data_IF_796173168159
#
_entry.id   IF_796173168159
#
_cell.length_a   1.000
_cell.length_b   1.000
_cell.length_c   1.000
_cell.angle_alpha   90.00
_cell.angle_beta   90.00
_cell.angle_gamma   90.00
#
_symmetry.space_group_name_H-M   'P 1'
#
loop_
_entity.id
_entity.type
_entity.pdbx_description
1 polymer ?
#
# COMPACT_ATOMS: atom_id res chain seq x y z
N UNK A 1 -19.43 19.76 -14.98
CA UNK A 1 -19.07 18.45 -14.54
C UNK A 1 -17.46 17.89 -15.34
N UNK A 2 -17.39 17.89 -16.26
CA UNK A 2 -15.95 17.26 -16.67
C UNK A 2 -14.68 18.23 -15.67
N UNK A 3 -14.66 19.04 -15.52
CA UNK A 3 -13.75 19.88 -14.62
C UNK A 3 -13.77 19.03 -13.39
N UNK A 4 -14.57 19.30 -12.91
CA UNK A 4 -14.88 18.21 -11.71
C UNK A 4 -14.42 16.95 -11.42
N UNK A 5 -14.47 16.31 -12.46
CA UNK A 5 -14.13 14.65 -12.96
C UNK A 5 -12.58 14.90 -12.51
N UNK A 6 -12.06 15.67 -13.68
CA UNK A 6 -10.78 15.99 -14.34
C UNK A 6 -10.16 16.07 -12.61
N UNK A 7 -10.54 16.49 -11.72
CA UNK A 7 -9.75 17.37 -10.20
C UNK A 7 -9.99 16.31 -9.27
N UNK A 8 -11.16 15.70 -9.34
CA UNK A 8 -11.88 14.55 -8.39
C UNK A 8 -11.26 13.01 -8.12
N UNK A 9 -11.27 12.63 -9.88
CA UNK A 9 -10.92 11.08 -10.18
C UNK A 9 -9.09 11.04 -9.93
N UNK A 10 -8.52 12.02 -10.00
CA UNK A 10 -6.95 12.03 -9.47
C UNK A 10 -6.83 11.94 -7.95
N UNK A 11 -7.44 13.02 -7.31
CA UNK A 11 -7.62 13.07 -5.91
C UNK A 11 -7.63 12.47 -5.35
N UNK A 12 -9.09 11.26 -5.62
CA UNK A 12 -9.40 10.00 -4.78
C UNK A 12 -8.32 8.87 -4.99
N UNK A 13 -7.98 8.88 -6.33
CA UNK A 13 -6.82 7.79 -6.68
C UNK A 13 -5.38 8.17 -5.93
N UNK A 14 -4.98 9.34 -5.89
CA UNK A 14 -3.84 10.04 -4.95
C UNK A 14 -4.08 9.38 -3.67
N UNK A 15 -5.58 9.56 -2.56
CA UNK A 15 -5.62 9.33 -1.16
C UNK A 15 -5.79 7.85 -0.97
N UNK A 16 -6.51 7.18 -2.00
CA UNK A 16 -6.56 5.60 -1.85
C UNK A 16 -4.79 4.63 -2.05
N UNK A 17 -4.28 5.61 -3.25
CA UNK A 17 -2.96 5.42 -3.39
C UNK A 17 -1.94 5.27 -2.56
N UNK A 18 -2.22 6.12 -1.67
CA UNK A 18 -0.90 6.81 -0.76
C UNK A 18 -1.45 6.39 1.01
N UNK A 19 -2.55 5.35 1.06
CA UNK A 19 -2.82 4.83 2.32
C UNK A 19 -1.85 3.39 2.46
N UNK A 20 -1.32 4.06 3.81
CA UNK A 20 0.00 3.09 4.23
C UNK A 20 0.15 1.16 4.80
N UNK A 21 -0.91 0.97 3.81
CA UNK A 21 -0.81 -0.62 3.92
C UNK A 21 0.01 -1.42 4.69
N UNK A 22 1.59 -1.18 4.04
CA UNK A 22 1.87 -2.12 4.45
C UNK A 22 3.00 -1.93 5.73
N UNK A 23 2.94 -0.41 6.46
CA UNK A 23 3.42 -0.05 7.79
C UNK A 23 1.72 -0.15 8.59
N UNK A 24 0.91 -0.16 8.37
CA UNK A 24 -0.09 -0.80 9.05
C UNK A 24 -0.26 -2.05 9.23
N UNK A 25 0.00 -2.78 8.36
CA UNK A 25 0.10 -4.42 8.49
C UNK A 25 1.43 -4.75 9.48
N UNK A 26 2.30 -4.24 9.28
CA UNK A 26 3.49 -4.93 9.75
C UNK A 26 3.38 -4.28 11.31
N UNK A 27 3.27 -2.69 11.67
CA UNK A 27 3.23 -2.54 12.73
C UNK A 27 2.37 -2.40 13.98
N UNK A 28 0.93 -3.10 13.10
CA UNK A 28 -0.25 -3.22 14.17
C UNK A 28 -0.24 -4.22 14.14
N UNK A 29 -0.79 -5.36 13.45
CA UNK A 29 -0.40 -6.67 13.50
C UNK A 29 0.52 -7.65 13.75
N UNK A 30 1.56 -7.30 13.32
CA UNK A 30 3.05 -7.91 13.44
C UNK A 30 3.90 -7.28 14.48
N UNK A 31 3.79 -5.40 14.93
CA UNK A 31 4.54 -5.40 15.64
C UNK A 31 6.10 -5.00 15.50
N UNK A 32 6.19 -4.76 13.80
CA UNK A 32 7.56 -4.80 13.37
C UNK A 32 7.17 -3.58 12.74
N UNK A 33 8.19 -2.34 12.85
CA UNK A 33 8.43 -1.37 11.81
C UNK A 33 8.92 -1.53 10.77
N UNK A 34 7.62 -1.52 9.39
CA UNK A 34 8.80 -1.98 8.09
C UNK A 34 9.71 -1.01 7.98
N UNK A 35 9.91 0.43 8.65
CA UNK A 35 11.07 0.95 8.41
C UNK A 35 12.56 1.21 8.69
N UNK A 36 12.75 0.15 9.97
CA UNK A 36 13.67 -0.12 10.41
C UNK A 36 14.04 -1.66 10.56
N UNK A 37 13.33 -2.03 8.93
CA UNK A 37 14.07 -3.66 8.88
C UNK A 37 13.99 -3.69 7.24
N UNK A 38 15.12 -4.96 7.14
CA UNK A 38 15.36 -5.07 5.59
C UNK A 38 15.85 -3.66 4.71
N UNK A 39 15.30 -3.36 3.72
CA UNK A 39 15.24 -1.76 2.93
C UNK A 39 15.08 -0.66 3.65
N UNK A 40 13.95 -0.59 4.49
CA UNK A 40 13.36 0.23 4.76
C UNK A 40 12.49 0.58 4.11
N UNK A 41 12.02 0.15 3.00
CA UNK A 41 10.57 0.29 1.80
C UNK A 41 9.69 -0.34 2.81
N UNK A 42 8.34 0.55 2.42
CA UNK A 42 6.78 -0.06 2.34
C UNK A 42 6.64 -0.90 1.34
N UNK A 43 7.33 -1.65 0.62
CA UNK A 43 6.87 -2.48 -0.38
C UNK A 43 6.20 -3.70 0.10
N UNK A 44 6.09 -4.30 -0.65
CA UNK A 44 5.60 -6.26 -0.33
C UNK A 44 6.93 -7.25 -0.60
N UNK A 45 8.08 -6.38 -0.93
CA UNK A 45 9.10 -7.20 -1.42
C UNK A 45 9.82 -7.11 0.03
N UNK A 46 10.03 -6.37 0.48
CA UNK A 46 10.71 -5.62 1.81
C UNK A 46 9.90 -6.40 2.90
N UNK A 47 8.05 -6.34 2.58
CA UNK A 47 7.72 -6.89 4.03
C UNK A 47 7.84 -8.49 3.73
N UNK A 48 8.07 -9.06 2.67
CA UNK A 48 8.25 -10.31 2.69
C UNK A 48 9.63 -10.86 3.05
N UNK A 49 10.53 -10.20 2.86
CA UNK A 49 12.20 -10.71 3.57
C UNK A 49 12.30 -10.23 4.71
N UNK A 50 11.46 -9.34 5.42
CA UNK A 50 11.41 -8.84 6.73
C UNK A 50 10.37 -9.59 7.80
N UNK A 51 9.38 -9.70 7.17
CA UNK A 51 8.40 -10.01 8.14
C UNK A 51 8.05 -11.63 8.00
N UNK A 52 7.98 -11.52 6.39
CA UNK A 52 7.40 -13.63 5.94
C UNK A 52 6.63 -13.07 4.65
N UNK A 53 6.33 -14.22 4.12
CA UNK A 53 5.94 -14.03 2.72
C UNK A 53 4.58 -14.48 2.37
N UNK A 54 3.88 -14.83 3.55
CA UNK A 54 2.77 -14.79 3.72
C UNK A 54 2.15 -12.62 3.87
N UNK A 55 2.76 -12.18 4.98
CA UNK A 55 2.51 -10.85 5.00
C UNK A 55 3.02 -9.75 3.65
N UNK A 56 3.93 -10.57 2.95
CA UNK A 56 4.39 -9.76 1.52
C UNK A 56 3.13 -9.77 0.76
N UNK A 57 2.76 -11.02 0.59
CA UNK A 57 1.70 -11.41 -0.38
C UNK A 57 0.39 -10.78 0.03
N UNK A 58 -0.01 -10.79 1.50
CA UNK A 58 -1.14 -9.75 1.85
C UNK A 58 -0.85 -8.09 1.09
N UNK A 59 0.49 -7.37 1.53
CA UNK A 59 0.65 -5.95 0.96
C UNK A 59 0.76 -6.18 -0.15
N UNK A 60 1.39 -7.05 -1.07
CA UNK A 60 1.04 -7.07 -2.40
C UNK A 60 -0.59 -6.94 -3.01
N UNK A 61 -1.22 -7.60 -2.57
CA UNK A 61 -2.96 -7.69 -3.09
C UNK A 61 -3.13 -6.46 -2.61
N UNK A 62 -2.80 -5.71 -1.78
CA UNK A 62 -3.35 -4.49 -1.00
C UNK A 62 -3.40 -3.37 -2.14
N UNK A 63 -1.80 -3.33 -2.33
CA UNK A 63 -1.61 -1.97 -3.18
C UNK A 63 -1.31 -2.15 -4.47
N UNK A 64 -1.55 -3.33 -4.93
CA UNK A 64 -1.73 -3.59 -6.64
C UNK A 64 -3.46 -3.41 -6.55
N UNK A 65 -4.10 -4.26 -6.13
CA UNK A 65 -5.80 -4.33 -6.72
C UNK A 65 -6.55 -3.17 -6.09
N UNK A 66 -6.00 -3.05 -4.54
CA UNK A 66 -7.23 -1.60 -3.81
C UNK A 66 -6.66 -0.42 -4.50
N UNK A 67 -4.83 -0.07 -4.40
CA UNK A 67 -4.53 0.90 -4.06
C UNK A 67 -4.21 1.65 -5.75
N UNK A 68 -3.79 0.49 -6.28
CA UNK A 68 -3.66 0.64 -8.18
C UNK A 68 -4.71 0.25 -9.18
N UNK A 69 -5.52 -0.92 -8.80
CA UNK A 69 -5.97 -1.32 -10.66
C UNK A 69 -7.16 -0.35 -9.93
N UNK A 70 -8.04 -0.62 -8.45
CA UNK A 70 -9.52 -0.01 -8.60
C UNK A 70 -9.74 1.40 -8.53
N UNK A 71 -8.54 2.15 -8.24
CA UNK A 71 -8.89 3.28 -8.90
C UNK A 71 -8.71 4.19 -10.03
N UNK A 72 -8.57 3.18 -11.01
CA UNK A 72 -8.35 3.31 -12.42
C UNK A 72 -9.38 2.48 -13.08
N UNK A 73 -10.38 2.18 -12.76
CA UNK A 73 -11.86 1.54 -13.07
C UNK A 73 -13.13 2.42 -13.34
#
# INVERSE_FOLDING_TARGET
MELAKFLLLPATAYLVGSFPSAYIWTKLLRKVDIHEVGTGNSGASNVSRSVGNLSGLVVLFFDSLIKGFLPTL
#
